data_IF_052238848179
#
_entry.id   IF_052238848179
#
_cell.length_a   1.000
_cell.length_b   1.000
_cell.length_c   1.000
_cell.angle_alpha   90.00
_cell.angle_beta   90.00
_cell.angle_gamma   90.00
#
_symmetry.space_group_name_H-M   'P 1'
#
loop_
_entity.id
_entity.type
_entity.pdbx_description
1 polymer ?
#
# COMPACT_ATOMS: atom_id res chain seq x y z
N UNK A 1 0.52 -1.51 -13.04
CA UNK A 1 -0.77 -1.76 -12.63
C UNK A 1 -0.62 -3.13 -11.93
N UNK A 2 -0.93 -3.87 -11.07
CA UNK A 2 -0.80 -4.52 -9.52
C UNK A 2 -1.61 -5.99 -10.22
N UNK A 3 -2.05 -6.20 -11.61
CA UNK A 3 -2.82 -7.24 -12.40
C UNK A 3 -4.02 -7.67 -11.75
N UNK A 4 -4.44 -6.43 -10.27
CA UNK A 4 -5.68 -7.53 -9.35
C UNK A 4 -6.51 -5.97 -10.07
N UNK A 5 -8.03 -6.27 -9.89
CA UNK A 5 -9.07 -5.19 -9.67
C UNK A 5 -9.09 -4.41 -8.62
N UNK A 6 -9.35 -2.82 -8.52
CA UNK A 6 -9.25 -2.29 -7.42
C UNK A 6 -10.05 -2.76 -6.56
N UNK A 7 -10.22 -2.90 -5.22
CA UNK A 7 -10.77 -3.17 -4.32
C UNK A 7 -12.23 -2.13 -3.83
N UNK A 8 -13.05 -1.90 -3.52
CA UNK A 8 -14.12 -0.96 -2.64
C UNK A 8 -13.35 -0.08 -1.85
N UNK A 9 -13.31 1.39 -2.59
CA UNK A 9 -12.83 2.53 -1.61
C UNK A 9 -12.84 2.24 -0.05
N UNK A 10 -14.40 2.18 0.02
CA UNK A 10 -14.73 3.10 1.52
C UNK A 10 -15.46 0.80 2.01
N UNK A 11 -15.04 0.94 3.18
CA UNK A 11 -16.18 -0.15 4.29
C UNK A 11 -17.11 0.99 5.04
N UNK A 12 -18.00 -0.30 5.71
CA UNK A 12 -19.19 0.23 6.60
C UNK A 12 -18.32 0.17 7.75
N UNK A 13 -18.50 1.39 8.73
CA UNK A 13 -17.86 1.34 9.65
C UNK A 13 -18.79 0.29 11.00
N UNK A 14 -18.27 0.41 12.36
CA UNK A 14 -19.24 0.15 13.44
C UNK A 14 -20.58 1.11 13.87
N UNK A 15 -20.31 2.29 13.21
CA UNK A 15 -21.34 2.95 13.53
C UNK A 15 -21.96 3.64 12.13
N UNK A 16 -22.37 2.47 11.39
CA UNK A 16 -22.75 2.78 9.96
C UNK A 16 -21.92 3.63 8.95
N UNK A 17 -21.28 4.68 9.57
CA UNK A 17 -20.65 5.47 9.02
C UNK A 17 -19.31 5.00 7.90
N UNK A 18 -19.01 5.31 6.58
CA UNK A 18 -18.31 4.74 5.28
C UNK A 18 -16.93 5.53 6.39
N UNK A 19 -15.82 4.54 5.69
CA UNK A 19 -14.34 4.24 6.37
C UNK A 19 -13.64 3.72 5.08
N UNK A 20 -12.20 4.59 5.01
CA UNK A 20 -11.33 4.48 3.92
C UNK A 20 -11.03 2.64 4.39
N UNK A 21 -11.46 1.55 2.98
CA UNK A 21 -11.07 0.56 3.07
C UNK A 21 -9.22 0.38 2.94
N UNK A 22 -8.48 -0.66 4.38
CA UNK A 22 -7.08 -0.77 4.37
C UNK A 22 -6.84 -1.47 3.09
N UNK A 23 -8.15 -2.52 2.37
CA UNK A 23 -7.46 -3.26 1.17
C UNK A 23 -7.39 -2.12 0.02
N UNK A 24 -8.38 -0.91 -0.19
CA UNK A 24 -8.04 -0.18 -0.92
C UNK A 24 -6.73 0.67 -1.23
N UNK A 25 -6.37 1.10 0.20
CA UNK A 25 -5.00 2.06 0.50
C UNK A 25 -3.89 1.05 -0.32
N UNK A 26 -3.40 0.04 0.03
CA UNK A 26 -2.96 -1.46 -0.09
C UNK A 26 -2.73 -1.44 -1.28
N UNK A 27 -4.02 -1.59 -2.23
CA UNK A 27 -3.68 -1.82 -3.81
C UNK A 27 -3.22 -0.40 -4.60
N UNK A 28 -3.45 1.04 -3.83
CA UNK A 28 -3.08 2.46 -4.38
C UNK A 28 -1.64 2.49 -3.87
N UNK A 29 -0.59 1.46 -2.98
CA UNK A 29 0.11 1.17 -2.96
C UNK A 29 1.29 0.33 -3.90
N UNK A 30 0.15 0.07 -4.48
CA UNK A 30 0.55 -1.17 -5.85
C UNK A 30 0.82 -2.44 -5.22
N UNK A 31 0.71 -2.83 -3.77
CA UNK A 31 1.58 -4.56 -3.06
C UNK A 31 0.20 -5.14 -3.37
N UNK A 32 1.08 -5.85 -3.65
CA UNK A 32 0.37 -7.49 -3.96
C UNK A 32 -0.98 -7.81 -2.89
N UNK A 33 -2.31 -7.92 -3.13
CA UNK A 33 -3.21 -8.27 -2.03
C UNK A 33 -2.87 -8.75 -0.63
N UNK A 34 -3.06 -8.65 0.37
CA UNK A 34 -2.90 -8.76 1.77
C UNK A 34 -1.65 -8.96 1.87
N UNK A 35 -0.44 -8.15 1.70
CA UNK A 35 0.80 -7.09 2.19
C UNK A 35 1.14 -6.97 3.61
N UNK A 36 -0.16 -5.94 3.43
CA UNK A 36 -0.77 -6.03 5.41
C UNK A 36 -1.47 -6.15 6.04
N UNK A 37 -2.79 -6.41 5.07
CA UNK A 37 -3.99 -6.04 5.37
C UNK A 37 -4.63 -7.86 5.61
N UNK A 38 -3.31 -9.02 5.33
CA UNK A 38 -3.58 -10.00 5.64
C UNK A 38 -2.76 -10.53 6.42
N UNK A 39 -2.01 -9.79 7.25
CA UNK A 39 -1.06 -9.82 8.34
C UNK A 39 -2.13 -9.99 9.67
N UNK A 40 -2.10 -10.61 10.48
CA UNK A 40 -2.90 -11.59 11.42
C UNK A 40 -2.19 -10.27 12.96
N UNK A 41 -3.19 -9.70 13.63
CA UNK A 41 -3.06 -9.14 14.60
C UNK A 41 -3.08 -7.64 14.36
N UNK A 42 -3.19 -7.36 13.00
CA UNK A 42 -2.74 -6.14 13.00
C UNK A 42 -4.86 -5.28 13.13
N UNK A 43 -4.67 -4.30 13.34
CA UNK A 43 -5.68 -3.34 13.56
C UNK A 43 -5.94 -2.55 12.41
N UNK A 44 -7.25 -2.26 11.53
CA UNK A 44 -7.78 -1.24 10.97
C UNK A 44 -6.78 -0.32 10.77
N UNK A 45 -6.79 0.21 12.36
CA UNK A 45 -5.49 1.47 12.54
C UNK A 45 -4.24 1.33 12.12
N UNK A 46 -3.34 0.11 12.46
CA UNK A 46 -2.14 -0.05 12.18
C UNK A 46 -2.14 -0.17 11.04
N UNK A 47 -3.10 -0.89 9.86
CA UNK A 47 -2.90 -1.15 9.11
C UNK A 47 -2.91 0.01 8.10
N UNK A 48 -3.53 1.00 8.02
CA UNK A 48 -3.63 2.04 7.58
C UNK A 48 -2.30 2.94 7.82
N UNK A 49 -2.08 3.17 9.23
CA UNK A 49 -0.77 3.66 9.80
C UNK A 49 0.52 2.86 8.77
N UNK A 50 0.84 1.66 8.98
CA UNK A 50 1.62 1.07 7.91
C UNK A 50 1.84 1.61 6.36
N UNK A 51 0.73 1.38 6.14
CA UNK A 51 0.08 1.64 4.51
C UNK A 51 0.70 3.11 4.24
N UNK A 52 0.32 3.96 4.97
CA UNK A 52 0.12 5.43 5.02
C UNK A 52 1.76 5.71 5.05
N UNK A 53 2.58 5.53 6.14
CA UNK A 53 3.96 5.68 6.38
C UNK A 53 4.73 4.76 5.73
N UNK A 54 4.48 4.07 4.63
CA UNK A 54 5.11 3.20 3.80
C UNK A 54 5.56 4.07 2.52
N UNK A 55 6.43 3.27 1.78
CA UNK A 55 6.86 3.74 0.59
C UNK A 55 5.99 3.15 -0.48
N UNK A 56 5.92 4.01 -1.92
CA UNK A 56 5.08 3.06 -2.88
C UNK A 56 6.41 2.86 -3.70
N UNK A 57 6.52 1.13 -3.96
CA UNK A 57 7.63 0.38 -4.37
C UNK A 57 8.19 0.89 -6.01
N UNK A 58 7.12 1.41 -6.42
CA UNK A 58 7.15 1.26 -8.04
C UNK A 58 8.14 3.20 -7.78
N UNK A 59 7.75 3.88 -7.03
CA UNK A 59 8.57 5.19 -6.64
C UNK A 59 10.24 4.26 -6.49
N UNK A 60 10.27 3.60 -5.50
CA UNK A 60 11.24 3.32 -4.48
C UNK A 60 12.34 2.49 -5.64
N UNK A 61 11.66 1.85 -7.19
CA UNK A 61 12.30 1.10 -7.94
C UNK A 61 12.98 2.14 -8.45
N UNK A 62 12.19 3.13 -9.22
CA UNK A 62 12.36 4.25 -9.98
C UNK A 62 13.95 5.04 -9.54
N UNK A 63 14.00 5.72 -7.99
CA UNK A 63 14.86 6.03 -7.13
C UNK A 63 16.10 5.16 -7.01
N UNK A 64 15.90 3.58 -6.39
CA UNK A 64 17.34 2.63 -6.71
C UNK A 64 18.00 2.88 -7.92
N UNK A 65 17.22 2.52 -9.03
CA UNK A 65 17.91 2.55 -10.30
C UNK A 65 18.53 3.42 -10.43
N UNK A 66 17.98 4.53 -10.18
CA UNK A 66 18.75 6.13 -10.54
C UNK A 66 19.88 5.94 -10.09
N UNK A 67 20.42 5.75 -8.74
CA UNK A 67 21.62 6.21 -7.83
C UNK A 67 21.78 5.10 -7.58
N UNK A 68 21.71 4.00 -8.35
CA UNK A 68 22.37 2.50 -8.75
C UNK A 68 23.30 3.43 -10.28
N UNK A 69 22.66 3.68 -11.24
CA UNK A 69 23.19 4.04 -12.35
C UNK A 69 24.22 5.32 -12.13
N UNK A 70 23.88 5.93 -11.27
CA UNK A 70 24.74 7.40 -10.68
C UNK A 70 26.02 6.52 -10.28
N UNK A 71 26.25 5.77 -9.61
CA UNK A 71 27.33 4.97 -8.48
C UNK A 71 28.41 4.02 -9.74
N UNK A 72 27.50 3.74 -10.93
CA UNK A 72 28.07 2.76 -11.59
C UNK A 72 29.01 2.96 -12.63
N UNK A 73 28.43 4.24 -13.67
CA UNK A 73 28.57 5.52 -14.64
C UNK A 73 29.70 6.25 -13.83
N UNK A 74 30.48 6.06 -12.45
CA UNK A 74 31.32 6.77 -12.07
C UNK A 74 32.35 6.28 -12.27
#
# INVERSE_FOLDING_TARGET
MTGHPAPAPVMTGPRGGRRLAPAFAEWMMGLSPGYVTGVDGLTRKDQLRLLGNGVVPQQAQMAYAELLDRIVRR
#
